data_IF_817574439072
#
_entry.id   IF_817574439072
#
_cell.length_a   1.000
_cell.length_b   1.000
_cell.length_c   1.000
_cell.angle_alpha   90.00
_cell.angle_beta   90.00
_cell.angle_gamma   90.00
#
_symmetry.space_group_name_H-M   'P 1'
#
loop_
_entity.id
_entity.type
_entity.pdbx_description
1 polymer ?
#
# COMPACT_ATOMS: atom_id res chain seq x y z
N UNK A 1 10.25 -5.45 8.83
CA UNK A 1 10.18 -6.47 9.24
C UNK A 1 9.63 -7.82 8.25
N UNK A 2 9.70 -8.91 8.68
CA UNK A 2 9.17 -9.76 7.19
C UNK A 2 7.98 -9.84 7.49
N UNK A 3 7.08 -10.69 6.29
CA UNK A 3 5.53 -11.32 6.34
C UNK A 3 5.45 -11.93 7.96
N UNK A 4 6.56 -12.56 8.31
CA UNK A 4 6.28 -13.61 9.53
C UNK A 4 6.30 -13.12 11.19
N UNK A 5 6.89 -11.75 10.94
CA UNK A 5 6.70 -10.63 11.90
C UNK A 5 5.31 -9.84 11.70
N UNK A 6 4.28 -9.95 10.26
CA UNK A 6 3.02 -9.42 10.76
C UNK A 6 1.97 -10.40 11.28
N UNK A 7 2.26 -11.90 11.27
CA UNK A 7 1.60 -12.86 11.73
C UNK A 7 1.77 -12.34 12.95
N UNK A 8 2.92 -11.88 14.01
CA UNK A 8 3.24 -12.40 15.26
C UNK A 8 2.08 -11.01 16.23
N UNK A 9 1.88 -10.04 15.20
CA UNK A 9 1.34 -8.73 16.08
C UNK A 9 0.01 -9.40 15.43
N UNK A 10 -0.55 -9.72 14.77
CA UNK A 10 -2.00 -10.19 14.30
C UNK A 10 -2.55 -10.53 15.82
N UNK A 11 -4.20 -9.97 16.29
CA UNK A 11 -4.61 -10.01 17.53
C UNK A 11 -5.70 -10.85 17.29
N UNK A 12 -5.36 -12.41 17.51
CA UNK A 12 -7.25 -13.45 17.86
C UNK A 12 -8.20 -12.50 17.71
N UNK A 13 -9.34 -12.65 17.16
CA UNK A 13 -10.80 -12.16 16.98
C UNK A 13 -11.60 -13.00 17.18
N UNK A 14 -12.75 -13.03 18.22
CA UNK A 14 -13.54 -13.95 18.09
C UNK A 14 -14.89 -13.21 18.20
N UNK A 15 -15.93 -13.61 17.50
CA UNK A 15 -17.00 -12.88 17.01
C UNK A 15 -18.04 -13.84 17.19
N UNK A 16 -19.42 -13.37 18.00
CA UNK A 16 -20.19 -14.76 18.33
C UNK A 16 -19.67 -16.07 18.25
N UNK A 17 -18.88 -16.11 19.24
CA UNK A 17 -18.61 -17.34 19.59
C UNK A 17 -17.43 -18.05 18.42
N UNK A 18 -17.20 -17.85 17.45
CA UNK A 18 -16.86 -18.05 16.57
C UNK A 18 -15.06 -17.68 16.40
N UNK A 19 -13.91 -17.97 16.15
CA UNK A 19 -12.61 -17.91 15.06
C UNK A 19 -12.90 -17.22 14.14
N UNK A 20 -12.86 -15.53 14.03
CA UNK A 20 -12.81 -15.02 12.57
C UNK A 20 -11.23 -14.74 12.21
N UNK A 21 -10.91 -13.92 10.94
CA UNK A 21 -9.98 -13.16 10.94
C UNK A 21 -9.02 -12.51 11.94
N UNK A 22 -7.80 -12.58 11.94
CA UNK A 22 -7.01 -12.08 12.93
C UNK A 22 -7.46 -10.27 12.62
N UNK A 23 -7.04 -9.25 13.34
CA UNK A 23 -7.26 -7.96 12.94
C UNK A 23 -5.68 -7.27 13.56
N UNK A 24 -5.28 -6.10 12.85
CA UNK A 24 -4.41 -5.39 13.22
C UNK A 24 -4.55 -4.94 14.92
N UNK A 25 -3.59 -4.14 15.57
CA UNK A 25 -3.45 -3.94 16.60
C UNK A 25 -3.90 -2.71 17.00
N UNK A 26 -4.68 -1.87 17.46
CA UNK A 26 -5.62 -0.72 17.84
C UNK A 26 -4.36 0.93 17.25
N UNK A 27 -4.51 1.40 16.74
CA UNK A 27 -3.67 2.69 15.74
C UNK A 27 -2.87 1.80 14.64
N UNK A 28 -2.44 0.82 14.60
CA UNK A 28 -1.54 0.10 13.14
C UNK A 28 -2.39 -0.08 11.72
N UNK A 29 -2.29 0.55 10.81
CA UNK A 29 -2.54 0.64 9.51
C UNK A 29 -1.55 -0.30 8.58
N UNK A 30 -2.46 -1.14 7.83
CA UNK A 30 -1.81 -1.55 6.55
C UNK A 30 -1.72 -1.29 5.46
N UNK A 31 -0.94 -0.39 4.91
CA UNK A 31 -1.27 0.37 4.11
C UNK A 31 -0.23 0.10 2.43
N UNK A 32 -1.91 -0.25 1.58
CA UNK A 32 -1.41 -0.66 0.14
C UNK A 32 -1.21 0.80 -0.67
N UNK A 33 -0.05 1.18 -1.21
CA UNK A 33 0.71 2.10 -1.88
C UNK A 33 0.80 1.52 -3.49
N UNK A 34 0.78 2.07 -4.07
CA UNK A 34 0.97 2.81 -5.65
C UNK A 34 2.37 2.78 -6.07
N UNK A 35 2.95 1.96 -6.94
CA UNK A 35 4.25 2.85 -6.93
C UNK A 35 4.22 3.71 -8.38
N UNK A 36 3.88 3.39 -9.50
CA UNK A 36 4.04 4.50 -10.52
C UNK A 36 3.21 5.34 -10.60
N UNK A 37 3.61 6.44 -10.83
CA UNK A 37 2.70 7.99 -10.49
C UNK A 37 2.44 7.94 -9.39
N UNK A 38 3.08 7.40 -8.27
CA UNK A 38 2.83 7.45 -6.72
C UNK A 38 3.80 7.73 -6.01
N UNK A 39 5.09 7.14 -6.23
CA UNK A 39 6.32 7.12 -5.13
C UNK A 39 7.41 6.98 -5.79
N UNK A 40 6.95 7.22 -7.21
CA UNK A 40 7.97 7.86 -8.64
C UNK A 40 7.08 8.39 -9.44
N UNK A 41 7.66 8.49 -10.73
CA UNK A 41 7.34 8.72 -12.05
C UNK A 41 6.41 7.85 -12.67
N UNK A 42 5.29 8.26 -13.26
CA UNK A 42 3.95 7.56 -14.44
C UNK A 42 4.98 6.34 -15.23
N UNK A 43 5.24 5.34 -15.09
CA UNK A 43 5.89 4.68 -15.42
C UNK A 43 5.22 3.37 -16.22
N UNK A 44 4.64 3.27 -17.59
CA UNK A 44 3.86 1.98 -18.14
C UNK A 44 4.87 0.88 -17.80
N UNK A 45 4.50 -0.43 -17.78
CA UNK A 45 4.69 -1.85 -18.23
C UNK A 45 5.50 -1.80 -19.54
N UNK A 46 5.22 -1.02 -20.66
CA UNK A 46 5.94 -0.88 -21.80
C UNK A 46 7.14 0.24 -21.60
N UNK A 47 7.43 0.36 -20.74
CA UNK A 47 8.81 0.73 -20.57
C UNK A 47 9.73 0.29 -19.77
N UNK A 48 9.70 -1.01 -19.72
CA UNK A 48 10.85 -1.21 -18.18
C UNK A 48 11.55 -0.49 -18.36
N UNK A 49 12.96 -0.05 -19.33
CA UNK A 49 13.95 0.14 -18.82
C UNK A 49 14.20 1.49 -18.06
N UNK A 50 12.65 2.29 -17.67
CA UNK A 50 12.74 3.46 -17.12
C UNK A 50 12.44 3.19 -15.70
N UNK A 51 11.80 1.79 -15.35
CA UNK A 51 11.71 1.32 -13.69
C UNK A 51 12.88 1.72 -13.03
N UNK A 52 14.06 1.14 -13.96
CA UNK A 52 15.33 1.05 -13.30
C UNK A 52 15.99 2.42 -12.93
N UNK A 53 15.41 3.53 -13.50
CA UNK A 53 16.48 4.63 -13.48
C UNK A 53 15.84 5.96 -13.25
N UNK A 54 14.31 5.45 -12.81
CA UNK A 54 13.32 6.86 -12.96
C UNK A 54 14.09 7.35 -11.51
N UNK A 55 13.58 8.49 -10.28
CA UNK A 55 13.92 8.74 -9.24
C UNK A 55 12.71 8.75 -8.25
N UNK A 56 12.45 8.57 -7.10
CA UNK A 56 11.88 8.83 -6.15
C UNK A 56 11.33 10.44 -5.69
N UNK A 57 10.06 9.97 -5.30
CA UNK A 57 9.63 11.49 -5.08
C UNK A 57 9.70 10.96 -3.51
N UNK A 58 10.78 12.61 -3.34
CA UNK A 58 11.71 12.81 -2.20
C UNK A 58 10.98 12.62 -0.65
N UNK A 59 9.39 12.99 -0.67
CA UNK A 59 8.58 12.99 0.19
C UNK A 59 7.77 11.51 0.74
N UNK A 60 7.47 10.80 -0.65
CA UNK A 60 7.29 10.15 -0.95
C UNK A 60 8.41 8.93 0.10
N UNK A 61 9.27 8.82 -0.04
CA UNK A 61 10.51 8.08 0.65
C UNK A 61 10.47 8.05 2.12
N UNK A 62 10.65 9.06 2.57
CA UNK A 62 10.56 10.48 4.08
C UNK A 62 9.19 9.24 4.27
N UNK A 63 8.00 9.73 4.33
CA UNK A 63 6.81 8.83 5.06
C UNK A 63 6.30 7.95 5.03
N UNK A 64 6.95 6.81 3.28
CA UNK A 64 6.62 5.86 3.68
C UNK A 64 7.85 5.32 5.40
N UNK A 65 8.89 5.61 4.93
CA UNK A 65 9.99 5.23 6.24
C UNK A 65 9.50 5.61 7.07
N UNK A 66 8.59 6.95 7.31
CA UNK A 66 7.88 7.32 8.51
C UNK A 66 7.03 6.41 9.01
N UNK A 67 6.23 5.97 8.39
CA UNK A 67 4.87 4.48 8.88
C UNK A 67 5.41 3.34 9.44
N UNK A 68 6.47 3.02 8.66
CA UNK A 68 7.19 2.40 8.83
C UNK A 68 7.63 1.85 10.14
N UNK A 69 8.44 2.97 10.56
CA UNK A 69 9.43 3.12 11.73
C UNK A 69 8.15 3.77 13.04
N UNK A 70 6.71 3.72 12.65
CA UNK A 70 5.96 4.03 13.59
C UNK A 70 4.95 2.66 13.86
N UNK A 71 5.35 1.47 13.33
CA UNK A 71 5.50 0.18 13.42
C UNK A 71 3.93 -0.24 12.67
N UNK A 72 3.69 0.65 11.38
CA UNK A 72 2.93 0.70 10.50
C UNK A 72 3.15 -0.40 9.42
N UNK A 73 2.37 -1.33 8.67
CA UNK A 73 2.19 -1.73 7.60
C UNK A 73 2.90 -1.35 6.51
N UNK A 74 3.49 -1.54 5.08
CA UNK A 74 3.86 -1.38 4.34
C UNK A 74 3.48 -2.15 3.07
N UNK A 75 2.88 -2.51 1.85
CA UNK A 75 2.74 -3.49 1.00
C UNK A 75 3.03 -2.20 -0.05
N UNK A 76 4.11 -2.49 -1.00
CA UNK A 76 3.65 -1.64 -2.15
C UNK A 76 2.41 -2.79 -3.44
N UNK A 77 1.92 -1.83 -4.01
CA UNK A 77 0.47 -2.74 -4.59
C UNK A 77 0.41 -2.25 -5.85
N UNK A 78 1.15 -2.71 -7.16
CA UNK A 78 1.47 -2.06 -8.44
C UNK A 78 0.72 -3.05 -9.75
N UNK A 79 0.59 -2.35 -10.67
CA UNK A 79 0.03 -2.93 -11.74
C UNK A 79 1.14 -3.35 -12.53
N UNK A 80 2.48 -2.91 -12.14
CA UNK A 80 3.46 -4.07 -12.84
C UNK A 80 3.00 -5.55 -13.15
N UNK A 81 3.66 -6.47 -14.12
CA UNK A 81 3.86 -7.76 -13.92
C UNK A 81 4.43 -8.56 -13.29
N UNK A 82 4.83 -9.40 -13.13
CA UNK A 82 5.43 -10.60 -12.37
C UNK A 82 7.12 -10.35 -12.67
N UNK A 83 7.10 -10.10 -14.11
CA UNK A 83 8.66 -10.44 -15.39
C UNK A 83 9.04 -9.09 -14.69
N UNK A 84 8.41 -7.43 -14.37
CA UNK A 84 9.33 -7.00 -13.62
C UNK A 84 9.59 -6.67 -12.02
N UNK A 85 9.56 -7.59 -11.20
CA UNK A 85 9.54 -8.02 -9.78
C UNK A 85 10.90 -7.50 -9.53
N UNK A 86 11.66 -8.08 -10.41
CA UNK A 86 13.06 -8.12 -9.93
C UNK A 86 13.84 -6.60 -10.00
N UNK A 87 12.99 -5.84 -11.66
CA UNK A 87 13.87 -4.66 -11.25
C UNK A 87 13.34 -3.66 -10.14
N UNK A 88 11.51 -3.89 -9.96
CA UNK A 88 11.09 -3.21 -8.47
C UNK A 88 11.44 -3.09 -7.65
N UNK A 89 11.91 -4.54 -7.10
CA UNK A 89 12.45 -5.01 -5.37
C UNK A 89 13.91 -3.97 -5.67
N UNK A 90 14.41 -4.74 -7.13
CA UNK A 90 16.31 -3.88 -6.65
C UNK A 90 16.22 -2.08 -6.70
N UNK A 91 15.19 -1.94 -7.00
CA UNK A 91 14.85 -0.24 -7.32
C UNK A 91 14.38 -0.07 -5.85
N UNK A 92 13.00 -0.21 -5.16
CA UNK A 92 12.83 0.12 -4.06
C UNK A 92 13.90 -0.14 -2.86
N UNK A 93 14.71 -1.28 -3.30
CA UNK A 93 15.39 -1.36 -2.32
C UNK A 93 16.86 -0.02 -2.59
N UNK A 94 17.27 0.15 -4.04
CA UNK A 94 18.93 0.56 -4.06
C UNK A 94 18.23 2.38 -3.42
N UNK A 95 16.94 2.71 -3.42
CA UNK A 95 16.43 4.16 -2.90
C UNK A 95 15.70 3.87 -1.65
N UNK A 96 16.29 3.14 -0.71
CA UNK A 96 15.75 2.91 0.64
C UNK A 96 14.26 2.88 0.99
N UNK A 97 13.59 2.32 0.29
CA UNK A 97 12.13 2.57 0.74
C UNK A 97 12.21 1.02 1.36
N UNK A 98 11.83 1.00 2.75
CA UNK A 98 11.50 0.10 4.13
C UNK A 98 9.89 -0.01 3.39
N UNK A 99 9.44 -1.68 3.32
CA UNK A 99 8.40 -1.95 3.50
C UNK A 99 8.07 -4.10 3.58
N UNK A 100 7.28 -4.20 3.54
CA UNK A 100 7.53 -5.80 4.40
C UNK A 100 6.30 -6.85 2.70
N UNK A 101 5.84 -6.12 1.85
CA UNK A 101 5.25 -7.24 0.62
C UNK A 101 5.30 -6.19 -0.10
N UNK A 102 5.38 -7.06 -1.73
CA UNK A 102 4.96 -6.15 -2.77
C UNK A 102 4.49 -7.37 -3.23
N UNK A 103 3.04 -6.26 -3.74
CA UNK A 103 2.08 -7.22 -4.67
C UNK A 103 2.20 -6.39 -6.13
N UNK A 104 2.10 -7.69 -7.10
CA UNK A 104 2.35 -7.57 -8.63
C UNK A 104 0.91 -7.62 -9.36
N UNK A 105 0.65 -7.20 -10.40
CA UNK A 105 -0.31 -7.71 -11.05
C UNK A 105 -1.88 -6.97 -10.66
N UNK A 106 -1.57 -5.60 -10.15
CA UNK A 106 -3.28 -4.84 -9.83
C UNK A 106 -3.71 -4.52 -11.28
N UNK A 107 -4.64 -4.72 -11.31
CA UNK A 107 -5.33 -4.35 -12.76
C UNK A 107 -5.29 -2.64 -12.62
N UNK A 108 -5.15 -2.59 -14.10
CA UNK A 108 -5.25 -1.35 -14.89
C UNK A 108 -6.43 -0.49 -14.96
N UNK A 109 -6.31 0.67 -15.14
CA UNK A 109 -7.57 1.85 -15.43
C UNK A 109 -7.72 2.48 -14.18
N UNK A 110 -7.34 2.76 -13.00
CA UNK A 110 -7.44 3.46 -12.07
C UNK A 110 -8.81 3.72 -11.45
N UNK A 111 -9.76 3.04 -12.13
CA UNK A 111 -11.49 3.02 -11.49
C UNK A 111 -11.66 1.65 -10.40
N UNK A 112 -10.86 2.03 -9.35
CA UNK A 112 -11.13 0.92 -7.95
C UNK A 112 -12.26 1.16 -7.29
N UNK A 113 -12.97 -0.04 -6.81
CA UNK A 113 -13.22 0.11 -6.06
C UNK A 113 -12.95 -1.35 -5.31
N UNK A 114 -12.89 -1.30 -3.63
CA UNK A 114 -12.28 -2.02 -2.95
C UNK A 114 -13.80 -2.36 -2.12
N UNK A 115 -13.87 -3.71 -1.55
CA UNK A 115 -15.21 -4.43 -1.10
C UNK A 115 -14.56 -4.99 -0.45
N UNK A 116 -14.83 -4.61 1.03
CA UNK A 116 -14.18 -5.26 2.21
C UNK A 116 -15.34 -5.66 3.36
N UNK A 117 -15.49 -7.05 3.82
CA UNK A 117 -15.95 -6.78 5.03
C UNK A 117 -15.46 -6.23 6.34
N UNK A 118 -14.27 -6.20 6.35
CA UNK A 118 -13.47 -4.60 6.97
C UNK A 118 -13.74 -3.15 6.54
N UNK A 119 -13.52 -2.44 7.57
CA UNK A 119 -13.74 -0.80 6.90
C UNK A 119 -12.39 -0.60 6.38
N UNK A 120 -12.33 -0.78 5.00
CA UNK A 120 -11.12 -0.11 4.01
C UNK A 120 -11.62 1.66 3.85
N UNK A 121 -10.32 2.09 3.75
CA UNK A 121 -9.77 3.32 3.47
C UNK A 121 -8.87 4.20 2.40
N UNK A 122 -9.69 4.61 1.77
CA UNK A 122 -9.31 5.23 0.16
C UNK A 122 -8.65 6.38 0.68
N UNK A 123 -7.06 6.42 -0.07
CA UNK A 123 -6.68 8.07 -0.13
C UNK A 123 -6.52 8.16 -1.29
N UNK A 124 -6.38 9.32 -1.67
CA UNK A 124 -5.85 9.79 -3.36
C UNK A 124 -4.85 10.52 -2.76
N UNK A 125 -4.08 10.16 -3.98
CA UNK A 125 -2.53 11.08 -3.54
C UNK A 125 -3.33 11.97 -4.95
N UNK A 126 -2.30 13.29 -4.65
CA UNK A 126 -2.91 14.56 -5.62
C UNK A 126 -1.48 14.99 -6.04
N UNK A 127 0.06 14.42 -5.65
CA UNK A 127 0.95 15.34 -6.42
C UNK A 127 1.95 15.56 -4.80
N UNK A 128 1.65 15.44 -3.29
CA UNK A 128 2.89 15.62 -2.33
C UNK A 128 2.57 14.71 -1.16
N UNK A 129 3.21 13.82 -0.55
CA UNK A 129 3.03 13.25 0.46
C UNK A 129 3.69 13.69 1.69
N UNK A 130 2.30 14.74 2.10
CA UNK A 130 2.30 15.65 3.18
C UNK A 130 1.12 14.66 4.79
N UNK A 131 1.51 15.21 5.47
CA UNK A 131 0.55 14.54 6.60
C UNK A 131 -0.83 14.51 6.24
N UNK A 132 -1.86 13.47 6.89
CA UNK A 132 -2.99 12.83 6.57
C UNK A 132 -3.97 14.11 7.11
N UNK A 133 -4.64 14.27 6.58
CA UNK A 133 -5.44 15.45 6.89
C UNK A 133 -6.81 14.70 6.95
N UNK A 134 -8.10 15.43 7.79
CA UNK A 134 -9.40 14.50 8.26
C UNK A 134 -10.26 15.40 7.53
N UNK A 135 -10.90 15.04 5.91
CA UNK A 135 -11.76 15.72 4.98
C UNK A 135 -13.06 15.01 5.50
N UNK A 136 -14.56 15.11 4.96
CA UNK A 136 -15.64 14.41 4.51
C UNK A 136 -15.95 14.86 3.02
N UNK A 137 -16.51 13.13 2.36
CA UNK A 137 -16.24 13.59 1.23
C UNK A 137 -17.66 12.50 1.24
N UNK A 138 -18.45 12.29 0.00
CA UNK A 138 -19.74 11.50 -0.55
C UNK A 138 -19.30 10.65 -1.29
N UNK A 139 -19.45 9.02 -0.94
CA UNK A 139 -19.16 7.90 -1.31
C UNK A 139 -20.34 6.95 -2.01
N UNK A 140 -19.97 6.00 -2.58
CA UNK A 140 -21.18 4.94 -3.04
C UNK A 140 -20.71 4.10 -1.54
N UNK A 141 -21.99 3.26 -1.02
CA UNK A 141 -22.16 2.74 -0.13
C UNK A 141 -23.03 1.41 -0.42
N UNK A 142 -23.18 0.43 0.54
CA UNK A 142 -24.40 -0.07 0.47
C UNK A 142 -25.37 0.13 1.18
N UNK A 143 -26.65 0.15 1.36
CA UNK A 143 -27.83 0.27 1.73
C UNK A 143 -28.03 -0.57 2.73
N UNK A 144 -27.99 0.75 4.29
CA UNK A 144 -28.37 0.05 5.27
C UNK A 144 -29.53 -0.36 5.72
N UNK A 145 -30.05 -1.50 5.94
CA UNK A 145 -31.75 -2.03 6.52
C UNK A 145 -32.41 -1.36 7.06
#
# INVERSE_FOLDING_TARGET
MNREEVDKILQEKVESGQKISPVLPDGVKNYLIDIDGTITDDIPNEEPERMSTCLPFKDALKICNKWYEEGHFICFFTSRVEDHRNVTENWLNKHGFKYHSLLMGKPRGGNYHWIDNHMVKATRYNGTFSDLVRKEVTIEVFKDE
#
